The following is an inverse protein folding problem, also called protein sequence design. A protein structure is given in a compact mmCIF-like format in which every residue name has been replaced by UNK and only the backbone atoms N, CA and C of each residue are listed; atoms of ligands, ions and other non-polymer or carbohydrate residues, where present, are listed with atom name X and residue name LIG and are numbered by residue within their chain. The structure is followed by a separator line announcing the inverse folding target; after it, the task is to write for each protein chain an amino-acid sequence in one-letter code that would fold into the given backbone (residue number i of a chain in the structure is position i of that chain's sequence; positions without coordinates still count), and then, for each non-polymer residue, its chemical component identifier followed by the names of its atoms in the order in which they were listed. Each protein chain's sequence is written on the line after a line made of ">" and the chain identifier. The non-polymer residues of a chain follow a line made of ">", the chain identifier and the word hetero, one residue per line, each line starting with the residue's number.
data_IF_389789181665
#
_entry.id   IF_389789181665
#
_cell.length_a   1.000
_cell.length_b   1.000
_cell.length_c   1.000
_cell.angle_alpha   90.00
_cell.angle_beta   90.00
_cell.angle_gamma   90.00
#
_symmetry.space_group_name_H-M   'P 1'
#
loop_
_entity.id
_entity.type
_entity.pdbx_description
1 polymer ?
#
# COMPACT_ATOMS: atom_id res chain seq x y z
N UNK A 1 38.33 -23.94 -25.72
CA UNK A 1 38.00 -24.28 -23.85
C UNK A 1 37.40 -23.00 -23.72
N UNK A 2 35.67 -23.03 -24.74
CA UNK A 2 35.01 -21.66 -24.04
C UNK A 2 35.13 -21.90 -22.48
N UNK A 3 35.95 -20.60 -21.53
CA UNK A 3 35.93 -20.92 -20.21
C UNK A 3 34.44 -20.04 -19.65
N UNK A 4 33.64 -20.77 -19.56
CA UNK A 4 32.36 -20.22 -19.38
C UNK A 4 32.04 -19.69 -17.76
N UNK A 5 32.56 -18.25 -18.16
CA UNK A 5 32.66 -17.05 -17.12
C UNK A 5 30.83 -17.03 -16.55
N UNK A 6 31.41 -17.09 -15.12
CA UNK A 6 29.95 -16.79 -14.17
C UNK A 6 30.06 -15.45 -14.24
N UNK A 7 29.25 -14.73 -14.95
CA UNK A 7 28.85 -12.96 -15.50
C UNK A 7 27.90 -12.92 -14.42
N UNK A 8 27.74 -14.30 -13.83
CA UNK A 8 26.17 -13.60 -12.62
C UNK A 8 26.66 -13.37 -11.52
N UNK A 9 27.58 -14.07 -10.95
CA UNK A 9 28.59 -14.48 -9.69
C UNK A 9 29.57 -13.10 -9.71
N UNK A 10 29.42 -12.49 -11.20
CA UNK A 10 30.78 -11.25 -11.24
C UNK A 10 29.77 -9.80 -10.89
N UNK A 11 28.53 -9.74 -10.94
CA UNK A 11 27.54 -8.58 -10.67
C UNK A 11 28.14 -7.53 -9.44
N UNK A 12 28.21 -6.66 -9.85
CA UNK A 12 28.38 -5.57 -8.19
C UNK A 12 26.80 -5.63 -7.55
N UNK A 13 27.12 -5.95 -6.27
CA UNK A 13 26.08 -5.78 -5.25
C UNK A 13 24.67 -4.80 -5.74
N UNK A 14 25.02 -3.45 -6.15
CA UNK A 14 24.47 -2.49 -6.48
C UNK A 14 23.20 -3.18 -7.88
N UNK A 15 24.04 -3.80 -8.82
CA UNK A 15 23.19 -4.46 -9.58
C UNK A 15 22.33 -5.71 -9.48
N UNK A 16 22.71 -6.40 -8.31
CA UNK A 16 21.67 -7.29 -8.01
C UNK A 16 20.47 -7.02 -7.30
N UNK A 17 20.67 -6.01 -6.35
CA UNK A 17 19.88 -5.41 -5.75
C UNK A 17 18.88 -4.72 -6.56
N UNK A 18 19.42 -4.05 -7.67
CA UNK A 18 18.73 -3.56 -8.63
C UNK A 18 17.64 -4.14 -9.90
N UNK A 19 18.26 -5.31 -9.71
CA UNK A 19 17.67 -6.65 -10.74
C UNK A 19 16.79 -7.04 -9.35
N UNK A 20 16.58 -7.27 -8.37
CA UNK A 20 15.98 -7.76 -7.12
C UNK A 20 14.89 -6.63 -7.07
N UNK A 21 15.11 -5.30 -7.21
CA UNK A 21 14.08 -4.54 -7.31
C UNK A 21 13.18 -4.13 -8.65
N UNK A 22 13.00 -5.38 -9.56
CA UNK A 22 11.79 -5.73 -10.46
C UNK A 22 11.09 -6.75 -10.08
N UNK A 23 11.68 -7.69 -9.06
CA UNK A 23 11.38 -9.35 -9.09
C UNK A 23 10.15 -9.41 -7.97
N UNK A 24 9.20 -10.30 -7.84
CA UNK A 24 8.62 -10.63 -6.53
C UNK A 24 9.31 -10.73 -5.39
N UNK A 25 9.29 -11.19 -4.17
CA UNK A 25 10.25 -11.42 -2.75
C UNK A 25 10.62 -12.97 -3.44
N UNK A 26 9.51 -13.63 -3.53
CA UNK A 26 8.98 -15.42 -3.89
C UNK A 26 10.41 -15.78 -4.95
N UNK A 27 10.23 -15.09 -6.17
CA UNK A 27 11.39 -14.89 -7.35
C UNK A 27 12.73 -14.84 -6.67
N UNK A 28 12.61 -13.72 -5.81
CA UNK A 28 14.06 -13.13 -4.80
C UNK A 28 14.53 -14.50 -4.23
N UNK A 29 13.38 -15.63 -4.11
CA UNK A 29 14.11 -16.56 -3.07
C UNK A 29 14.88 -17.50 -3.55
N UNK A 30 13.57 -17.77 -5.37
CA UNK A 30 14.38 -18.30 -5.64
C UNK A 30 15.49 -18.27 -6.44
N UNK A 31 15.84 -17.17 -6.81
CA UNK A 31 17.29 -16.52 -7.72
C UNK A 31 18.31 -16.62 -7.01
N UNK A 32 18.20 -16.56 -5.64
CA UNK A 32 18.70 -16.08 -4.64
C UNK A 32 19.25 -17.87 -3.81
N UNK A 33 18.78 -18.37 -4.32
CA UNK A 33 19.07 -20.18 -4.62
C UNK A 33 20.25 -20.47 -5.91
N UNK A 34 20.80 -19.73 -6.55
CA UNK A 34 21.85 -19.65 -7.37
C UNK A 34 22.89 -19.13 -7.20
N UNK A 35 23.48 -18.65 -6.33
CA UNK A 35 24.06 -17.83 -5.75
C UNK A 35 24.94 -17.96 -4.34
N UNK A 36 25.73 -18.43 -3.48
CA UNK A 36 25.91 -17.78 -2.60
C UNK A 36 26.17 -16.44 -2.06
N UNK A 37 26.33 -15.41 -2.54
CA UNK A 37 26.70 -14.28 -2.57
C UNK A 37 24.88 -13.59 -2.65
N UNK A 38 24.43 -13.86 -3.26
CA UNK A 38 22.64 -13.17 -3.52
C UNK A 38 21.70 -13.94 -2.31
N UNK A 39 21.97 -14.67 -1.69
CA UNK A 39 21.65 -15.32 -0.44
C UNK A 39 21.22 -14.27 0.62
N UNK A 40 21.80 -13.93 0.61
CA UNK A 40 22.20 -12.63 1.80
C UNK A 40 21.78 -10.93 1.33
N UNK A 41 21.76 -10.82 -0.15
CA UNK A 41 22.03 -9.66 -0.68
C UNK A 41 20.47 -8.99 -0.74
N UNK A 42 19.37 -9.81 -0.68
CA UNK A 42 17.71 -9.73 -0.30
C UNK A 42 17.67 -9.27 0.94
N UNK A 43 18.29 -9.51 1.94
CA UNK A 43 18.05 -9.13 3.54
C UNK A 43 17.81 -7.29 3.33
N UNK A 44 18.71 -6.44 2.25
CA UNK A 44 19.48 -5.02 2.53
C UNK A 44 18.17 -4.78 1.13
N UNK A 45 17.41 -5.28 0.53
CA UNK A 45 16.76 -4.59 -0.72
C UNK A 45 16.25 -3.66 -0.38
N UNK A 46 16.38 -2.44 -1.51
CA UNK A 46 15.68 -1.55 -1.19
C UNK A 46 13.88 -1.52 -1.50
N UNK A 47 13.54 -2.51 -1.99
CA UNK A 47 11.98 -2.55 -2.84
C UNK A 47 11.63 -4.13 -2.35
N UNK A 48 10.49 -4.09 -1.43
CA UNK A 48 10.05 -5.31 -0.88
C UNK A 48 8.74 -5.44 -2.07
N UNK A 49 8.62 -6.39 -2.88
CA UNK A 49 7.67 -6.88 -3.60
C UNK A 49 6.96 -8.07 -3.44
N UNK A 50 5.81 -8.10 -2.80
CA UNK A 50 4.86 -9.07 -1.98
C UNK A 50 3.73 -9.54 -2.55
N UNK A 51 3.49 -10.41 -3.14
CA UNK A 51 2.39 -10.76 -4.21
C UNK A 51 2.09 -11.65 -3.65
N UNK A 52 0.52 -12.32 -3.99
CA UNK A 52 -0.42 -13.89 -3.49
C UNK A 52 0.13 -14.56 -4.90
N UNK A 53 0.87 -13.64 -6.07
CA UNK A 53 0.42 -14.90 -7.34
C UNK A 53 0.96 -16.10 -7.21
N UNK A 54 1.78 -16.58 -6.10
CA UNK A 54 2.25 -17.79 -6.16
C UNK A 54 1.59 -18.52 -4.90
N UNK A 55 0.48 -18.23 -4.51
CA UNK A 55 -0.25 -19.07 -3.62
C UNK A 55 -1.58 -19.90 -4.75
N UNK A 56 -1.43 -21.20 -4.08
CA UNK A 56 -2.32 -22.30 -4.92
C UNK A 56 -3.65 -21.42 -4.94
N UNK A 57 -4.53 -21.74 -6.08
CA UNK A 57 -5.90 -21.98 -6.33
C UNK A 57 -6.21 -23.37 -5.67
N UNK A 58 -5.85 -24.30 -5.32
CA UNK A 58 -6.34 -25.83 -4.86
C UNK A 58 -6.30 -25.45 -3.13
N UNK A 59 -5.41 -24.84 -2.25
CA UNK A 59 -5.55 -24.42 -0.89
C UNK A 59 -6.60 -23.72 -0.64
N UNK A 60 -7.43 -24.20 0.86
CA UNK A 60 -8.40 -23.39 1.09
C UNK A 60 -7.70 -21.98 1.41
N UNK A 61 -8.48 -21.31 1.68
CA UNK A 61 -8.53 -19.43 1.54
C UNK A 61 -7.06 -19.29 2.63
N UNK A 62 -7.67 -19.92 4.01
CA UNK A 62 -6.80 -20.12 5.33
C UNK A 62 -6.17 -19.97 4.86
N UNK A 63 -5.38 -21.43 4.61
CA UNK A 63 -3.90 -22.14 4.11
C UNK A 63 -2.88 -21.07 3.59
N UNK A 64 -3.72 -20.20 2.32
CA UNK A 64 -3.09 -19.28 1.53
C UNK A 64 -2.70 -18.42 2.26
N UNK A 65 -4.10 -17.17 2.66
CA UNK A 65 -3.25 -16.70 3.77
C UNK A 65 -2.73 -16.51 5.13
N UNK A 66 -2.08 -17.80 5.37
CA UNK A 66 -1.41 -18.08 6.42
C UNK A 66 -0.16 -18.40 5.80
N UNK A 67 -0.17 -19.04 4.52
CA UNK A 67 1.57 -18.96 4.02
C UNK A 67 1.76 -17.48 3.44
N UNK A 68 1.40 -16.72 3.19
CA UNK A 68 1.24 -14.90 2.49
C UNK A 68 1.54 -14.41 4.45
N UNK A 69 0.58 -14.27 5.35
CA UNK A 69 1.21 -13.83 6.72
C UNK A 69 2.62 -14.33 6.76
N UNK A 70 2.84 -15.82 7.16
CA UNK A 70 4.01 -16.13 7.55
C UNK A 70 5.33 -15.66 6.30
N UNK A 71 5.09 -15.54 5.49
CA UNK A 71 5.89 -15.28 4.30
C UNK A 71 6.65 -13.94 4.82
N UNK A 72 5.45 -12.71 4.56
CA UNK A 72 5.88 -11.49 4.91
C UNK A 72 6.31 -11.45 6.21
N UNK A 73 6.07 -11.89 7.00
CA UNK A 73 6.40 -11.86 8.47
C UNK A 73 8.13 -11.99 8.32
N UNK A 74 8.32 -13.07 7.65
CA UNK A 74 9.52 -13.99 7.69
C UNK A 74 10.31 -12.70 6.93
N UNK A 75 10.08 -12.47 5.71
CA UNK A 75 11.15 -11.09 5.20
C UNK A 75 11.13 -9.86 6.16
N UNK A 76 10.20 -9.19 6.90
CA UNK A 76 10.56 -8.28 7.82
C UNK A 76 11.23 -8.24 8.70
N UNK A 77 11.32 -9.71 9.46
CA UNK A 77 12.23 -10.23 10.55
C UNK A 77 13.50 -10.07 10.36
N UNK A 78 13.57 -10.97 9.24
CA UNK A 78 14.97 -11.13 8.97
C UNK A 78 15.97 -10.00 8.22
N UNK A 79 15.18 -9.21 7.76
CA UNK A 79 15.72 -7.99 7.44
C UNK A 79 16.80 -7.25 8.49
N UNK A 80 18.11 -6.64 7.40
CA UNK A 80 18.96 -6.02 7.67
C UNK A 80 18.45 -4.41 8.45
N UNK A 81 18.27 -4.27 9.85
CA UNK A 81 18.30 -3.34 10.85
C UNK A 81 18.64 -2.03 10.20
N UNK A 82 19.71 -2.36 9.64
CA UNK A 82 20.65 -1.00 9.23
C UNK A 82 19.92 -0.21 7.75
N UNK A 83 19.04 -0.97 7.17
CA UNK A 83 19.20 -0.70 5.51
C UNK A 83 17.35 -0.03 5.84
N UNK A 84 17.27 0.65 5.02
CA UNK A 84 16.21 1.39 4.61
C UNK A 84 15.10 0.79 3.76
N UNK A 85 13.87 0.61 3.77
CA UNK A 85 12.94 0.54 2.10
C UNK A 85 12.65 1.37 1.92
N UNK A 86 13.46 1.78 0.90
CA UNK A 86 12.36 2.58 -0.06
C UNK A 86 11.14 2.28 -0.89
N UNK A 87 10.22 0.86 -1.13
CA UNK A 87 9.57 0.61 -1.64
C UNK A 87 8.82 -0.84 -1.21
N UNK A 88 7.89 -0.59 -0.57
CA UNK A 88 6.92 -1.59 0.48
C UNK A 88 6.06 -2.10 -0.89
N UNK A 89 5.56 -2.83 -1.25
CA UNK A 89 4.22 -3.20 -2.36
C UNK A 89 3.71 -4.25 -1.58
N UNK A 90 2.50 -4.51 -0.71
CA UNK A 90 1.63 -5.52 -0.20
C UNK A 90 0.70 -5.74 -1.12
N UNK A 91 0.33 -6.88 -1.48
CA UNK A 91 -0.61 -7.15 -2.46
C UNK A 91 -1.59 -9.01 -2.20
N UNK A 92 -2.55 -8.66 -1.46
CA UNK A 92 -3.28 -9.93 -1.64
C UNK A 92 -4.86 -9.87 -2.27
N UNK A 93 -5.36 -10.81 -3.05
CA UNK A 93 -6.39 -10.73 -3.81
C UNK A 93 -6.83 -11.95 -4.18
N UNK A 94 -6.15 -13.02 -3.74
CA UNK A 94 -6.85 -14.77 -3.93
C UNK A 94 -7.58 -14.38 -2.76
N UNK A 95 -8.47 -14.69 -3.09
CA UNK A 95 -9.90 -15.23 -2.02
C UNK A 95 -10.76 -16.20 -2.78
N UNK A 96 -11.24 -17.03 -2.61
CA UNK A 96 -12.44 -17.80 -2.68
C UNK A 96 -13.48 -18.33 -1.57
N UNK A 97 -13.96 -16.95 -1.99
CA UNK A 97 -15.71 -16.83 -1.44
C UNK A 97 -15.80 -17.26 -0.01
N UNK A 98 -15.12 -17.75 1.20
CA UNK A 98 -15.58 -18.50 2.22
C UNK A 98 -15.44 -17.44 3.47
N UNK A 99 -15.60 -16.08 3.43
CA UNK A 99 -15.11 -14.94 4.00
C UNK A 99 -15.57 -14.64 5.16
N UNK A 100 -16.73 -15.11 5.66
CA UNK A 100 -17.53 -14.81 7.17
C UNK A 100 -16.53 -15.03 8.16
N UNK A 101 -16.23 -17.10 8.04
CA UNK A 101 -15.44 -17.30 8.56
C UNK A 101 -13.70 -17.00 8.83
N UNK A 102 -13.48 -16.59 8.23
CA UNK A 102 -11.92 -15.94 8.11
C UNK A 102 -11.90 -14.32 9.06
N UNK A 103 -13.14 -13.57 8.94
CA UNK A 103 -13.12 -12.52 9.75
C UNK A 103 -12.98 -12.75 11.19
N UNK A 104 -13.71 -14.19 12.17
CA UNK A 104 -13.54 -14.81 13.32
C UNK A 104 -12.42 -15.22 13.64
N UNK A 105 -11.91 -15.22 12.24
CA UNK A 105 -10.33 -16.46 13.15
C UNK A 105 -9.23 -15.68 12.74
N UNK A 106 -8.97 -14.47 11.65
CA UNK A 106 -7.47 -13.80 12.02
C UNK A 106 -7.61 -12.28 12.18
N UNK A 107 -6.98 -11.60 12.53
CA UNK A 107 -6.63 -10.16 12.72
C UNK A 107 -5.93 -9.97 11.78
N UNK A 108 -6.39 -10.15 10.29
CA UNK A 108 -5.42 -9.09 9.36
C UNK A 108 -5.24 -7.68 9.93
N UNK A 109 -5.87 -6.69 10.09
CA UNK A 109 -5.50 -5.86 10.91
C UNK A 109 -4.23 -5.39 11.58
N UNK A 110 -4.41 -5.88 12.28
CA UNK A 110 -3.10 -5.90 13.40
C UNK A 110 -2.14 -6.61 12.68
N UNK A 111 -2.05 -7.43 11.30
CA UNK A 111 -0.59 -8.10 10.90
C UNK A 111 -0.75 -7.00 9.96
N UNK A 112 -1.26 -6.42 9.18
CA UNK A 112 -1.25 -4.97 8.25
C UNK A 112 -0.37 -4.17 9.49
N UNK A 113 -1.16 -3.80 10.13
CA UNK A 113 -0.17 -2.44 11.19
C UNK A 113 1.19 -3.09 11.70
N UNK A 114 1.76 -4.17 12.13
CA UNK A 114 2.73 -4.31 12.20
C UNK A 114 3.76 -4.45 10.93
N UNK A 115 3.12 -4.57 9.80
CA UNK A 115 3.95 -4.62 8.97
C UNK A 115 4.24 -3.37 8.12
N UNK A 116 3.18 -2.68 8.92
CA UNK A 116 3.73 -1.07 8.48
C UNK A 116 4.31 -0.27 9.26
N UNK A 117 4.69 -0.68 10.90
CA UNK A 117 5.56 -1.01 11.46
C UNK A 117 6.84 -0.73 11.19
N UNK A 118 6.97 -1.89 11.01
CA UNK A 118 8.08 -2.59 10.10
C UNK A 118 8.40 -1.45 9.62
N UNK A 119 7.80 -1.26 8.44
CA UNK A 119 8.17 -0.52 7.07
C UNK A 119 8.55 1.31 7.62
N UNK A 120 7.84 1.72 8.67
CA UNK A 120 7.88 3.10 8.79
C UNK A 120 9.35 2.54 10.24
N UNK A 121 9.77 2.04 10.41
CA UNK A 121 11.02 1.41 11.42
C UNK A 121 11.96 1.83 10.24
N UNK A 122 11.56 0.94 9.53
CA UNK A 122 12.91 1.03 8.19
C UNK A 122 12.90 2.30 6.53
N UNK A 123 12.27 3.73 7.66
CA UNK A 123 12.33 4.99 6.56
C UNK A 123 11.24 4.38 5.38
N UNK A 124 10.36 3.83 5.34
CA UNK A 124 9.65 3.61 4.13
C UNK A 124 9.30 4.72 3.07
N UNK A 125 9.56 5.14 2.02
CA UNK A 125 9.04 6.21 1.03
C UNK A 125 8.20 5.75 0.38
N UNK A 126 8.19 4.86 -0.20
CA UNK A 126 7.07 4.34 -0.95
C UNK A 126 5.74 3.10 -0.47
N UNK A 127 4.70 3.25 0.36
CA UNK A 127 4.33 2.43 0.51
C UNK A 127 2.43 1.87 -0.59
N UNK A 128 2.77 0.62 -0.77
CA UNK A 128 1.63 0.64 -2.01
C UNK A 128 1.05 -0.45 -1.03
N UNK A 129 -0.19 -0.53 -0.36
CA UNK A 129 -1.16 -1.65 -0.10
C UNK A 129 -2.42 -1.88 -0.82
N UNK A 130 -2.91 -3.55 -1.03
CA UNK A 130 -3.59 -3.53 -2.27
C UNK A 130 -4.08 -4.97 -1.46
N UNK A 131 -5.59 -4.77 -0.82
CA UNK A 131 -5.86 -6.02 -0.34
C UNK A 131 -7.65 -6.24 -0.57
N UNK A 132 -7.85 -7.58 -0.53
CA UNK A 132 -9.38 -7.80 -0.57
C UNK A 132 -9.18 -8.73 0.82
N UNK A 133 -10.26 -8.25 1.50
CA UNK A 133 -10.49 -8.76 2.74
C UNK A 133 -11.83 -8.40 3.12
N UNK A 134 -12.83 -9.01 4.67
CA UNK A 134 -13.78 -8.29 4.78
C UNK A 134 -13.50 -7.65 6.53
N UNK A 135 -12.19 -7.30 6.70
CA UNK A 135 -12.22 -6.32 7.85
C UNK A 135 -11.70 -4.81 7.84
N UNK A 136 -11.68 -4.67 8.77
CA UNK A 136 -11.77 -2.42 8.67
C UNK A 136 -9.76 -2.82 9.45
N UNK A 137 -9.31 -1.97 8.16
CA UNK A 137 -7.78 -1.79 8.06
C UNK A 137 -7.51 -0.57 9.28
N UNK A 138 -6.59 -0.65 10.38
CA UNK A 138 -6.44 -0.13 10.92
C UNK A 138 -5.13 0.33 10.85
N UNK A 139 -4.85 1.44 10.44
CA UNK A 139 -3.26 1.89 10.34
C UNK A 139 -2.45 2.56 11.86
N UNK A 140 -1.04 1.91 11.90
CA UNK A 140 -0.26 2.57 13.67
C UNK A 140 -0.58 4.00 13.28
N UNK A 141 -0.40 4.66 14.66
CA UNK A 141 -0.13 6.14 14.70
C UNK A 141 1.27 6.22 14.12
N UNK A 142 2.31 5.88 13.97
CA UNK A 142 3.78 5.86 13.51
C UNK A 142 3.38 6.10 12.27
N UNK A 143 2.78 5.61 11.37
CA UNK A 143 2.66 5.77 9.99
C UNK A 143 2.25 6.98 9.70
N UNK A 144 1.05 7.84 10.53
CA UNK A 144 0.93 9.33 9.87
C UNK A 144 1.81 10.11 10.69
N UNK A 145 2.88 9.86 11.58
CA UNK A 145 4.02 10.34 11.49
C UNK A 145 5.25 10.43 10.67
N UNK A 146 5.46 9.26 9.88
CA UNK A 146 5.90 8.94 9.16
C UNK A 146 7.06 10.16 8.09
N UNK A 147 8.20 10.58 8.28
CA UNK A 147 8.66 11.61 7.68
C UNK A 147 9.59 11.42 6.17
N UNK A 148 9.47 9.89 6.01
CA UNK A 148 10.25 9.37 5.02
C UNK A 148 9.26 9.01 3.79
N UNK A 149 7.86 9.34 4.16
CA UNK A 149 7.08 8.69 3.26
C UNK A 149 6.47 10.21 2.36
N UNK A 150 6.33 9.29 1.28
CA UNK A 150 6.58 10.39 0.01
C UNK A 150 5.58 9.74 -1.22
N UNK A 151 4.94 8.63 -1.30
CA UNK A 151 4.27 7.74 -1.92
C UNK A 151 3.46 6.84 -1.07
N UNK A 152 1.95 7.21 -0.32
CA UNK A 152 0.94 6.05 -0.24
C UNK A 152 -0.09 5.74 -0.82
N UNK A 153 -0.19 4.30 -1.65
CA UNK A 153 -1.52 3.74 -2.20
C UNK A 153 -2.14 2.90 -1.50
N UNK A 154 -3.38 2.84 -0.88
CA UNK A 154 -4.04 2.08 -0.24
C UNK A 154 -5.38 1.42 -1.23
N UNK A 155 -5.44 0.62 -2.20
CA UNK A 155 -6.71 -0.22 -2.41
C UNK A 155 -7.13 -1.34 -1.94
N UNK A 156 -8.61 -1.16 -1.19
CA UNK A 156 -9.29 -2.23 -0.71
C UNK A 156 -10.79 -2.16 -1.76
N UNK A 157 -11.69 -2.50 -1.24
CA UNK A 157 -13.15 -2.85 -2.32
C UNK A 157 -13.81 -2.13 -1.53
N UNK A 158 -14.17 -1.23 -0.29
CA UNK A 158 -15.42 -0.94 -0.01
C UNK A 158 -16.63 -1.51 0.50
N UNK A 159 -17.42 -1.21 1.08
CA UNK A 159 -18.83 -1.39 1.49
C UNK A 159 -19.17 -2.68 1.87
N UNK A 160 -18.51 -2.73 3.17
CA UNK A 160 -18.38 -4.23 3.71
C UNK A 160 -17.18 -5.06 3.64
N UNK A 161 -16.45 -4.85 2.59
CA UNK A 161 -15.69 -5.48 2.02
C UNK A 161 -14.18 -5.31 3.13
N UNK A 162 -13.64 -4.15 2.33
CA UNK A 162 -11.71 -3.94 2.64
C UNK A 162 -12.27 -2.36 2.96
N UNK A 163 -12.18 -2.38 4.19
CA UNK A 163 -12.10 -0.88 4.65
C UNK A 163 -11.00 -0.39 5.33
N UNK A 164 -10.56 0.82 5.30
CA UNK A 164 -9.63 1.73 6.27
C UNK A 164 -9.80 2.45 6.82
N UNK A 165 -9.97 2.72 7.99
CA UNK A 165 -10.16 4.19 9.16
C UNK A 165 -8.49 5.10 9.34
N UNK A 166 -9.58 5.93 9.35
CA UNK A 166 -8.30 7.05 9.45
C UNK A 166 -8.75 7.29 10.48
N UNK A 167 -7.52 7.63 11.79
CA UNK A 167 -7.05 8.17 12.62
C UNK A 167 -7.94 9.35 13.31
N UNK A 168 -8.24 9.82 14.58
CA UNK A 168 -8.43 10.80 14.75
C UNK A 168 -7.42 11.96 15.86
N UNK A 169 -6.16 11.62 15.43
CA UNK A 169 -5.41 12.41 15.65
C UNK A 169 -4.70 13.28 14.34
N UNK A 170 -4.23 14.56 15.07
CA UNK A 170 -3.15 15.12 13.83
C UNK A 170 -1.99 14.08 13.39
N UNK A 171 -1.96 14.08 11.65
CA UNK A 171 -1.38 13.44 10.78
C UNK A 171 -0.25 14.71 10.04
N UNK A 172 0.99 14.19 10.40
CA UNK A 172 2.05 15.08 9.39
C UNK A 172 2.92 14.16 8.74
N UNK A 173 2.60 14.41 7.34
CA UNK A 173 3.21 14.01 6.67
C UNK A 173 4.08 14.55 5.42
N UNK A 174 5.14 15.38 5.83
CA UNK A 174 6.41 16.34 5.45
C UNK A 174 6.50 16.74 3.87
N UNK A 175 6.61 15.14 3.52
CA UNK A 175 7.20 14.96 2.20
C UNK A 175 6.17 14.10 1.19
N UNK A 176 4.74 14.14 1.80
CA UNK A 176 3.62 13.15 0.91
C UNK A 176 3.93 13.64 -0.55
N UNK A 177 3.78 13.16 -1.36
CA UNK A 177 3.50 13.68 -3.14
C UNK A 177 2.36 13.35 -3.69
N UNK A 178 2.00 11.74 -3.14
CA UNK A 178 1.20 11.24 -3.93
C UNK A 178 0.49 10.47 -2.77
N UNK A 179 -1.20 10.27 -3.16
CA UNK A 179 -1.88 9.45 -2.04
C UNK A 179 -2.67 8.83 -3.20
N UNK A 180 -3.04 8.23 -3.08
CA UNK A 180 -4.33 6.74 -3.43
C UNK A 180 -4.74 6.56 -2.83
N UNK A 181 -6.26 6.36 -2.94
CA UNK A 181 -6.91 5.98 -1.78
C UNK A 181 -8.56 5.64 -2.18
N UNK A 182 -8.54 3.71 -2.64
CA UNK A 182 -9.75 3.15 -3.03
C UNK A 182 -10.02 2.43 -1.86
N UNK A 183 -11.47 2.60 -1.97
CA UNK A 183 -12.51 1.29 -0.77
C UNK A 183 -11.82 2.13 0.58
N UNK A 184 -12.59 2.96 1.03
CA UNK A 184 -11.83 4.12 2.37
C UNK A 184 -13.06 4.00 2.79
N UNK A 185 -13.01 4.28 4.01
CA UNK A 185 -14.34 5.12 4.68
C UNK A 185 -14.00 5.82 5.73
N UNK A 186 -14.54 6.94 6.13
CA UNK A 186 -14.16 7.84 7.46
C UNK A 186 -15.16 7.19 8.31
N UNK A 187 -14.69 6.94 9.62
CA UNK A 187 -15.70 6.69 10.57
C UNK A 187 -15.29 7.39 12.01
N UNK A 188 -16.05 8.81 12.03
CA UNK A 188 -16.35 9.86 12.86
C UNK A 188 -16.20 11.12 12.38
N UNK A 189 -16.36 12.41 13.17
CA UNK A 189 -16.25 13.68 13.27
C UNK A 189 -16.16 14.26 11.84
N UNK A 190 -16.46 15.08 11.32
CA UNK A 190 -16.47 15.75 10.20
C UNK A 190 -15.32 16.74 9.71
N UNK A 191 -14.63 17.11 11.02
CA UNK A 191 -13.37 17.75 11.14
C UNK A 191 -11.68 17.46 11.29
N UNK A 192 -11.97 15.56 10.94
CA UNK A 192 -10.66 15.29 10.96
C UNK A 192 -10.13 14.85 10.25
N UNK A 193 -11.08 14.86 8.96
CA UNK A 193 -10.53 14.53 6.68
C UNK A 193 -9.60 15.96 6.89
N UNK A 194 -10.17 17.08 7.68
CA UNK A 194 -9.38 18.44 7.10
C UNK A 194 -7.99 18.54 7.38
N UNK A 195 -7.53 17.23 8.55
CA UNK A 195 -5.97 17.84 8.73
C UNK A 195 -5.59 16.66 8.23
N UNK A 196 -6.03 15.77 7.72
CA UNK A 196 -5.54 14.54 6.48
C UNK A 196 -5.06 15.59 5.45
N UNK A 197 -6.24 16.29 5.10
CA UNK A 197 -6.29 16.81 3.64
C UNK A 197 -5.61 18.17 3.77
N UNK A 198 -5.04 18.97 4.96
CA UNK A 198 -4.08 20.41 5.30
C UNK A 198 -2.85 19.82 5.09
N UNK A 199 -2.52 18.37 5.45
CA UNK A 199 -1.00 18.61 5.30
C UNK A 199 -0.57 17.44 3.51
N UNK A 200 -1.90 17.59 2.77
CA UNK A 200 -1.73 16.83 1.46
C UNK A 200 -0.66 17.08 0.11
N UNK A 201 -0.62 16.22 -0.28
CA UNK A 201 0.37 15.68 -1.15
C UNK A 201 -0.05 16.90 -2.59
N UNK A 202 0.62 17.15 -3.77
CA UNK A 202 0.97 17.30 -4.92
C UNK A 202 -0.14 16.24 -6.19
N UNK A 203 -0.41 15.18 -5.18
CA UNK A 203 -1.54 14.58 -6.11
C UNK A 203 -2.28 13.54 -5.30
N UNK A 204 -3.59 13.37 -5.68
CA UNK A 204 -4.19 12.65 -4.86
C UNK A 204 -5.57 11.84 -6.33
N UNK A 205 -5.24 10.69 -5.77
CA UNK A 205 -6.11 9.99 -6.11
C UNK A 205 -7.44 9.46 -5.50
N UNK A 206 -8.92 9.28 -5.64
CA UNK A 206 -9.87 8.52 -5.19
C UNK A 206 -10.40 8.17 -5.93
N UNK A 207 -10.84 6.78 -5.62
CA UNK A 207 -11.96 5.61 -6.32
C UNK A 207 -12.68 5.15 -5.44
N UNK A 208 -13.96 4.39 -6.06
CA UNK A 208 -15.42 3.64 -5.05
C UNK A 208 -16.39 4.49 -5.07
N UNK A 209 -17.19 4.59 -3.67
CA UNK A 209 -17.94 5.33 -3.43
C UNK A 209 -18.32 6.57 -2.93
N UNK A 210 -18.19 7.61 -3.43
CA UNK A 210 -17.96 9.27 -3.00
C UNK A 210 -18.88 10.01 -2.59
N UNK A 211 -20.00 9.19 -2.19
CA UNK A 211 -20.80 9.38 -1.18
C UNK A 211 -19.72 9.61 0.23
N UNK A 212 -18.55 9.70 0.72
CA UNK A 212 -17.90 9.99 1.87
C UNK A 212 -17.57 10.97 1.97
N UNK A 213 -17.72 12.15 0.67
CA UNK A 213 -16.73 13.35 1.05
C UNK A 213 -17.92 14.35 0.87
N UNK A 214 -19.30 14.11 0.90
CA UNK A 214 -20.11 14.85 0.67
C UNK A 214 -20.79 15.87 2.03
N UNK A 215 -19.72 15.78 3.01
CA UNK A 215 -20.08 16.56 4.11
C UNK A 215 -18.58 17.45 4.67
N UNK A 216 -17.24 17.28 3.78
CA UNK A 216 -16.03 17.96 4.13
C UNK A 216 -15.77 19.28 4.49
N UNK A 217 -16.48 19.93 5.23
CA UNK A 217 -16.04 21.68 5.83
C UNK A 217 -14.40 21.63 5.67
N UNK A 218 -13.88 21.53 4.34
CA UNK A 218 -12.18 21.70 4.34
C UNK A 218 -11.84 22.51 3.16
N UNK A 219 -10.49 22.72 3.93
CA UNK A 219 -9.33 23.22 2.19
C UNK A 219 -8.50 22.28 1.67
N UNK A 220 -8.24 22.08 0.23
CA UNK A 220 -7.07 21.29 0.04
C UNK A 220 -5.64 22.61 -0.72
N UNK A 221 -5.35 23.01 0.33
CA UNK A 221 -4.56 24.41 -0.05
C UNK A 221 -3.18 23.62 -1.12
N UNK A 222 -2.34 22.50 -0.94
CA UNK A 222 -1.57 22.18 -1.56
C UNK A 222 -1.85 21.03 -2.83
N UNK A 223 -3.31 20.53 -2.89
CA UNK A 223 -3.25 20.07 -3.77
C UNK A 223 -3.31 20.37 -5.51
N UNK A 224 -2.55 19.89 -6.10
CA UNK A 224 -2.45 20.44 -7.54
C UNK A 224 -2.93 19.44 -8.68
N UNK A 225 -3.32 18.29 -8.09
CA UNK A 225 -3.75 17.35 -9.36
C UNK A 225 -4.53 16.08 -8.46
N UNK A 226 -5.53 15.90 -8.93
CA UNK A 226 -6.74 15.02 -8.32
C UNK A 226 -7.25 14.39 -9.37
N UNK A 227 -7.42 12.82 -9.55
CA UNK A 227 -7.46 12.00 -10.35
C UNK A 227 -8.49 11.23 -9.59
N UNK A 228 -10.20 10.92 -9.92
CA UNK A 228 -11.21 10.29 -9.77
C UNK A 228 -11.78 9.10 -10.32
N UNK A 229 -11.22 7.96 -10.17
CA UNK A 229 -11.56 6.55 -10.71
C UNK A 229 -12.98 6.35 -10.10
N UNK A 230 -13.56 6.56 -10.73
CA UNK A 230 -15.44 5.98 -10.53
C UNK A 230 -16.59 5.27 -10.91
N UNK A 231 -17.02 4.53 -11.14
CA UNK A 231 -18.71 4.26 -11.25
C UNK A 231 -19.11 5.63 -12.01
N UNK A 232 -19.75 5.60 -13.16
CA UNK A 232 -20.93 6.65 -13.09
C UNK A 232 -22.46 7.08 -12.44
N UNK A 233 -22.13 7.22 -11.72
CA UNK A 233 -23.30 7.42 -10.67
C UNK A 233 -23.41 9.35 -10.68
N UNK A 234 -25.20 9.85 -9.82
CA UNK A 234 -25.78 10.99 -9.97
C UNK A 234 -24.64 11.61 -8.86
N UNK A 235 -24.31 10.47 -7.62
CA UNK A 235 -23.35 10.95 -6.40
C UNK A 235 -22.14 11.48 -6.88
N UNK A 236 -21.23 10.75 -7.78
CA UNK A 236 -19.76 10.84 -8.00
C UNK A 236 -20.00 12.41 -8.83
N UNK A 237 -20.63 12.76 -9.07
CA UNK A 237 -20.71 14.11 -10.33
C UNK A 237 -20.83 15.29 -8.71
N UNK A 238 -21.46 15.26 -7.92
CA UNK A 238 -20.96 16.09 -6.66
C UNK A 238 -20.36 16.18 -5.49
N UNK A 239 -19.53 15.04 -5.29
CA UNK A 239 -18.30 14.81 -4.67
C UNK A 239 -17.09 15.51 -5.76
N UNK A 240 -17.38 14.84 -7.09
CA UNK A 240 -15.88 15.75 -7.99
C UNK A 240 -16.44 17.24 -7.84
N UNK A 241 -17.90 17.97 -7.82
CA UNK A 241 -17.60 19.21 -7.84
C UNK A 241 -17.22 19.76 -6.60
N UNK A 242 -17.63 18.97 -5.56
CA UNK A 242 -17.28 19.12 -4.18
C UNK A 242 -15.70 19.33 -3.60
N UNK A 243 -15.33 18.09 -4.33
CA UNK A 243 -13.42 18.32 -3.97
C UNK A 243 -13.14 19.29 -5.02
N UNK A 244 -13.46 19.78 -5.86
CA UNK A 244 -13.00 20.79 -6.98
C UNK A 244 -12.92 21.92 -6.61
N UNK A 245 -14.34 22.13 -5.72
CA UNK A 245 -14.52 23.65 -4.55
C UNK A 245 -13.61 23.49 -3.63
N UNK A 246 -13.44 22.92 -3.17
CA UNK A 246 -12.66 22.21 -1.67
C UNK A 246 -11.15 22.76 -1.94
N UNK A 247 -10.35 22.15 -3.17
CA UNK A 247 -9.54 22.40 -3.84
C UNK A 247 -8.95 23.97 -4.99
N UNK A 248 -8.47 24.82 -3.90
CA UNK A 248 -8.35 26.05 -4.60
C UNK A 248 -7.32 26.46 -5.78
N UNK A 249 -6.04 25.03 -5.18
CA UNK A 249 -4.82 25.34 -5.67
C UNK A 249 -4.48 24.12 -6.96
N UNK A 250 -5.57 23.59 -7.32
CA UNK A 250 -5.91 22.68 -8.13
C UNK A 250 -5.28 23.21 -9.65
N UNK A 251 -4.48 22.03 -10.28
CA UNK A 251 -3.77 22.31 -11.76
C UNK A 251 -4.61 21.44 -12.80
N UNK A 252 -4.80 20.27 -12.47
CA UNK A 252 -5.59 19.45 -13.11
C UNK A 252 -6.39 18.41 -12.72
N UNK A 253 -7.45 18.11 -13.19
CA UNK A 253 -8.63 16.90 -12.56
C UNK A 253 -8.99 16.13 -13.42
N UNK A 254 -8.75 14.57 -13.21
CA UNK A 254 -8.88 13.51 -14.36
C UNK A 254 -9.68 12.66 -13.96
N UNK A 255 -10.91 12.63 -14.69
CA UNK A 255 -11.79 11.75 -13.77
C UNK A 255 -11.83 10.36 -15.12
N UNK A 256 -11.60 9.11 -14.43
CA UNK A 256 -11.42 7.99 -15.15
C UNK A 256 -12.62 7.26 -14.73
N UNK A 257 -13.25 6.82 -15.69
CA UNK A 257 -14.67 5.98 -15.66
C UNK A 257 -14.59 4.51 -15.84
N UNK A 258 -14.67 3.35 -14.42
CA UNK A 258 -14.50 2.22 -14.43
C UNK A 258 -15.42 1.21 -15.23
N UNK A 259 -15.45 0.60 -16.58
CA UNK A 259 -16.34 -0.07 -16.63
C UNK A 259 -16.78 -1.14 -15.69
#
# INVERSE_FOLDING_TARGET
>A
METNIDRISELPDALILHIFSFLNMEDVKETCMLSKRWRYLWLSSPTLRIYDTYMSNDDDDFVSLNKFINFVDRILLLRDTSSDIQTLKLRWMNINVYLDRLKLMYDVSSRIATWIMAAVKHNVQELVVSLLTYQVIKLPDCFFTCKSLTKFKFTGFGRDVTDFVLPNNTMCFPHLRYLALTGVSVVGDENLTSKLLSSCPVCMVVSGSLDLLDDLSIQFCNLRSLMVETWVSRNCMNAIAYLVKISPNIESISVGIVK
#
